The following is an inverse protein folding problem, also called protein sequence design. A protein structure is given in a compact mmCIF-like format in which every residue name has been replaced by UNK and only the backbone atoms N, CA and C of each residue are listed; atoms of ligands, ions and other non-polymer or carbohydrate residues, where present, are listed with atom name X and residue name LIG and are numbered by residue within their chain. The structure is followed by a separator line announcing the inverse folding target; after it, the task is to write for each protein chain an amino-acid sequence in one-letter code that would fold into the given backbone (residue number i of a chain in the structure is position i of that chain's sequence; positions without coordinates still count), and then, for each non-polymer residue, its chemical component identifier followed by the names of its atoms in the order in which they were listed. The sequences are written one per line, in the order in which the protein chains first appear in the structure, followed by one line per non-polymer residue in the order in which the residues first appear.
data_IF_788843791763
#
_entry.id   IF_788843791763
#
_cell.length_a   1.000
_cell.length_b   1.000
_cell.length_c   1.000
_cell.angle_alpha   90.00
_cell.angle_beta   90.00
_cell.angle_gamma   90.00
#
_symmetry.space_group_name_H-M   'P 1'
#
loop_
_entity.id
_entity.type
_entity.pdbx_description
1 polymer ?
#
# COMPACT_ATOMS: atom_id res chain seq x y z
N UNK A 1 1.10 -9.64 24.43
CA UNK A 1 0.96 -9.26 22.63
C UNK A 1 2.20 -9.86 21.83
N UNK A 2 1.57 -10.95 21.01
CA UNK A 2 2.58 -11.25 19.86
C UNK A 2 2.82 -9.61 19.08
N UNK A 3 4.35 -8.75 19.44
CA UNK A 3 4.26 -7.61 18.87
C UNK A 3 4.76 -8.35 17.20
N UNK A 4 4.44 -8.30 16.29
CA UNK A 4 4.83 -8.94 14.89
C UNK A 4 4.81 -7.41 13.92
N UNK A 5 4.71 -7.91 12.63
CA UNK A 5 4.31 -6.89 11.59
C UNK A 5 2.60 -6.27 11.83
N UNK A 6 2.00 -5.55 11.15
CA UNK A 6 0.92 -4.97 11.53
C UNK A 6 0.08 -5.73 10.61
N UNK A 7 -0.91 -6.19 11.29
CA UNK A 7 -2.15 -6.80 10.81
C UNK A 7 -3.01 -6.17 10.11
N UNK A 8 -3.25 -6.65 8.77
CA UNK A 8 -4.08 -6.03 8.12
C UNK A 8 -5.04 -7.65 7.55
N UNK A 9 -6.53 -6.99 7.97
CA UNK A 9 -7.76 -8.18 7.91
C UNK A 9 -8.37 -8.10 6.54
N UNK A 10 -8.21 -8.58 5.68
CA UNK A 10 -8.91 -8.38 4.32
C UNK A 10 -9.66 -9.31 3.75
N UNK A 11 -9.91 -8.92 2.69
CA UNK A 11 -10.75 -9.44 1.44
C UNK A 11 -10.72 -9.40 -0.09
N UNK A 12 -10.09 -9.96 -0.53
CA UNK A 12 -9.08 -9.69 -1.95
C UNK A 12 -10.33 -9.27 -3.47
N UNK A 13 -11.68 -9.30 -3.11
CA UNK A 13 -12.51 -8.90 -3.85
C UNK A 13 -13.33 -7.92 -3.33
N UNK A 14 -13.11 -7.22 -1.72
CA UNK A 14 -13.63 -5.67 -1.30
C UNK A 14 -12.95 -5.07 -2.17
N UNK A 15 -14.12 -3.98 -2.21
CA UNK A 15 -13.06 -3.01 -3.38
C UNK A 15 -12.46 -1.88 -1.77
N UNK A 16 -13.41 -1.63 -1.16
CA UNK A 16 -12.34 -0.98 0.40
C UNK A 16 -11.34 -1.71 0.86
N UNK A 17 -11.28 -2.92 0.82
CA UNK A 17 -10.13 -3.84 0.67
C UNK A 17 -8.67 -3.74 -0.22
N UNK A 18 -9.17 -3.56 -1.50
CA UNK A 18 -8.16 -3.44 -2.59
C UNK A 18 -7.60 -2.03 -2.20
N UNK A 19 -8.61 -1.16 -1.84
CA UNK A 19 -7.14 0.61 -1.72
C UNK A 19 -6.84 0.27 -0.49
N UNK A 20 -6.97 -0.53 0.48
CA UNK A 20 -5.87 -0.80 1.26
C UNK A 20 -4.32 -1.31 1.36
N UNK A 21 -4.63 -2.52 0.49
CA UNK A 21 -3.61 -3.38 -0.43
C UNK A 21 -2.56 -2.67 -1.39
N UNK A 22 -3.40 -1.67 -2.37
CA UNK A 22 -3.16 -0.98 -3.16
C UNK A 22 -2.12 -0.08 -2.19
N UNK A 23 -2.30 0.70 -1.46
CA UNK A 23 -1.61 1.87 -0.42
C UNK A 23 0.09 1.14 0.36
N UNK A 24 -0.43 -0.21 0.54
CA UNK A 24 0.82 -0.89 1.01
C UNK A 24 1.72 -1.15 0.24
N UNK A 25 1.53 -1.88 -0.82
CA UNK A 25 1.90 -2.34 -2.16
C UNK A 25 2.68 -1.16 -2.56
N UNK A 26 2.07 -0.07 -2.90
CA UNK A 26 2.99 1.12 -3.38
C UNK A 26 3.88 2.03 -2.21
N UNK A 27 3.19 2.04 -0.91
CA UNK A 27 4.09 2.58 -0.24
C UNK A 27 5.51 1.85 0.26
N UNK A 28 5.81 0.26 -0.25
CA UNK A 28 6.45 -0.98 -0.62
C UNK A 28 6.65 -0.95 1.07
N UNK A 29 5.59 -0.94 2.15
CA UNK A 29 5.64 -1.50 3.13
C UNK A 29 5.04 -3.15 3.14
N UNK A 30 5.53 -3.82 4.71
CA UNK A 30 4.77 -4.50 4.68
C UNK A 30 4.32 -5.41 5.94
N UNK A 31 3.41 -6.17 5.59
CA UNK A 31 1.98 -6.52 6.77
C UNK A 31 2.18 -7.67 6.80
N UNK A 32 1.72 -8.21 8.16
CA UNK A 32 0.62 -9.82 7.86
C UNK A 32 -0.46 -9.36 7.63
N UNK A 33 -0.82 -10.61 6.78
CA UNK A 33 -2.40 -10.55 5.59
C UNK A 33 -2.96 -11.60 6.21
N UNK A 34 -4.29 -11.40 7.19
CA UNK A 34 -5.12 -12.04 7.10
C UNK A 34 -6.33 -12.18 6.00
N UNK A 35 -5.85 -13.38 5.30
CA UNK A 35 -7.49 -13.13 4.24
C UNK A 35 -8.37 -13.95 4.56
N UNK A 36 -9.74 -12.88 5.02
CA UNK A 36 -10.70 -13.15 5.82
C UNK A 36 -12.01 -13.66 5.13
N UNK A 37 -12.61 -14.76 5.62
CA UNK A 37 -13.96 -15.33 4.52
C UNK A 37 -14.76 -14.76 5.08
N UNK A 38 -15.76 -13.81 4.61
CA UNK A 38 -16.78 -12.93 5.46
C UNK A 38 -17.95 -13.96 5.69
N UNK A 39 -18.75 -15.00 5.55
CA UNK A 39 -19.33 -15.83 6.08
C UNK A 39 -18.65 -16.79 7.27
N UNK A 40 -17.14 -16.83 7.76
CA UNK A 40 -16.77 -16.92 9.11
C UNK A 40 -15.37 -16.03 9.49
N UNK A 41 -15.78 -15.07 9.87
CA UNK A 41 -14.85 -13.98 10.73
C UNK A 41 -14.07 -14.38 11.63
N UNK A 42 -12.54 -14.25 11.90
CA UNK A 42 -12.29 -14.92 13.06
C UNK A 42 -12.08 -13.92 14.14
N UNK A 43 -12.20 -14.43 15.41
CA UNK A 43 -12.21 -13.99 16.68
C UNK A 43 -11.51 -12.57 16.89
N UNK A 44 -10.56 -12.80 16.22
CA UNK A 44 -9.31 -11.86 16.55
C UNK A 44 -9.72 -10.18 15.54
N UNK A 45 -10.80 -10.68 14.62
CA UNK A 45 -11.26 -9.62 13.45
C UNK A 45 -12.15 -8.66 14.29
N UNK A 46 -12.93 -9.68 15.37
CA UNK A 46 -14.07 -9.22 15.98
C UNK A 46 -13.81 -8.50 17.32
N UNK A 47 -12.97 -8.89 17.58
CA UNK A 47 -12.28 -8.36 19.01
C UNK A 47 -11.38 -7.27 18.34
N UNK A 48 -10.67 -6.68 17.50
CA UNK A 48 -9.88 -5.94 17.00
C UNK A 48 -10.95 -4.68 16.43
N UNK A 49 -12.38 -5.39 15.79
CA UNK A 49 -12.85 -4.13 15.28
C UNK A 49 -14.59 -4.82 15.53
N UNK A 50 -15.13 -4.02 16.60
CA UNK A 50 -16.58 -4.76 16.44
C UNK A 50 -17.59 -4.80 15.41
N UNK A 51 -17.37 -3.79 14.47
CA UNK A 51 -18.17 -3.57 13.22
C UNK A 51 -17.85 -5.20 12.33
N UNK A 52 -16.73 -5.69 12.58
CA UNK A 52 -16.05 -6.90 11.85
C UNK A 52 -16.39 -6.76 10.44
N UNK A 53 -15.94 -5.67 9.66
CA UNK A 53 -15.72 -5.48 9.03
C UNK A 53 -14.17 -5.40 7.95
N UNK A 54 -14.47 -5.13 6.61
CA UNK A 54 -13.04 -5.23 5.98
C UNK A 54 -12.41 -3.90 5.25
N UNK A 55 -11.76 -3.24 5.10
CA UNK A 55 -10.26 -3.56 5.80
C UNK A 55 -10.26 -3.79 7.23
N UNK A 56 -9.37 -4.35 7.92
CA UNK A 56 -9.11 -3.63 9.07
C UNK A 56 -7.66 -3.55 9.35
N UNK A 57 -6.67 -2.74 9.84
CA UNK A 57 -5.15 -2.73 10.08
C UNK A 57 -5.30 -2.69 11.56
N UNK A 58 -4.46 -3.61 12.34
CA UNK A 58 -3.78 -3.72 13.79
C UNK A 58 -2.38 -3.58 13.83
N UNK A 59 -2.22 -2.43 14.08
CA UNK A 59 -0.80 -1.46 14.16
C UNK A 59 0.51 -2.63 15.21
N UNK A 60 1.64 -2.36 15.25
CA UNK A 60 2.31 -3.23 16.32
C UNK A 60 1.83 -2.93 17.92
N UNK A 61 1.81 -1.14 17.84
CA UNK A 61 1.95 -0.85 18.88
C UNK A 61 -0.14 -0.77 19.45
N UNK A 62 -0.78 -1.84 18.89
CA UNK A 62 -1.84 -2.19 19.01
C UNK A 62 -3.39 -1.07 18.79
N UNK A 63 -2.41 0.32 18.53
CA UNK A 63 -3.66 0.82 17.43
C UNK A 63 -4.60 0.44 16.43
N UNK A 64 -5.91 0.11 16.24
CA UNK A 64 -6.73 -0.10 15.19
C UNK A 64 -7.20 0.79 14.38
N UNK A 65 -6.95 0.99 12.85
CA UNK A 65 -7.18 1.66 11.76
C UNK A 65 -8.66 1.23 11.08
N UNK A 66 -9.63 1.22 11.01
CA UNK A 66 -10.79 0.67 9.99
C UNK A 66 -11.49 1.38 9.24
N UNK A 67 -10.90 2.14 8.61
CA UNK A 67 -11.44 3.29 7.37
C UNK A 67 -10.10 2.76 6.54
N UNK A 68 -10.79 2.10 4.91
CA UNK A 68 -9.65 2.05 3.87
C UNK A 68 -8.57 2.80 3.65
N UNK A 69 -9.47 4.62 3.38
CA UNK A 69 -8.96 5.96 3.35
C UNK A 69 -8.01 6.01 4.45
N UNK A 70 -8.05 5.88 5.49
CA UNK A 70 -6.95 6.04 6.52
C UNK A 70 -5.77 5.35 6.58
N UNK A 71 -6.43 3.87 6.07
CA UNK A 71 -5.19 2.94 6.41
C UNK A 71 -4.50 3.12 4.53
N UNK A 72 -5.13 4.05 3.58
CA UNK A 72 -4.27 4.20 2.50
C UNK A 72 -3.64 5.65 3.07
N UNK A 73 -3.93 6.64 3.50
CA UNK A 73 -2.96 7.53 4.56
C UNK A 73 -2.07 7.13 5.06
N UNK A 74 -2.23 6.14 6.05
CA UNK A 74 -1.30 5.97 6.85
C UNK A 74 -0.14 5.11 6.30
N UNK A 75 -0.33 4.42 4.95
CA UNK A 75 0.76 4.22 4.45
C UNK A 75 1.66 4.84 2.91
N UNK A 76 0.95 5.77 3.09
CA UNK A 76 1.35 6.47 2.10
C UNK A 76 2.16 7.66 2.62
N UNK A 77 1.65 8.21 4.17
CA UNK A 77 2.69 8.92 4.89
C UNK A 77 3.91 8.21 5.42
N UNK A 78 4.51 7.01 5.12
CA UNK A 78 5.30 6.32 5.27
C UNK A 78 6.39 6.47 3.49
N UNK A 79 5.90 6.30 2.89
CA UNK A 79 6.35 6.63 1.63
C UNK A 79 5.35 6.75 0.53
N UNK A 80 5.29 7.52 -0.26
CA UNK A 80 4.69 8.27 -1.39
C UNK A 80 5.10 8.48 -2.35
N UNK A 81 5.86 7.55 -3.23
CA UNK A 81 6.41 7.71 -4.25
C UNK A 81 6.25 8.52 -5.28
N UNK A 82 4.55 8.48 -5.43
CA UNK A 82 3.95 8.67 -6.82
C UNK A 82 3.22 9.94 -6.64
N UNK A 83 2.99 10.62 -5.29
CA UNK A 83 2.38 11.54 -4.98
C UNK A 83 1.03 11.29 -5.15
N UNK A 84 0.54 10.24 -4.86
CA UNK A 84 -0.84 9.61 -4.66
C UNK A 84 -1.48 10.89 -3.66
N UNK A 85 -0.58 11.23 -2.81
CA UNK A 85 -1.14 12.20 -1.62
C UNK A 85 -1.20 13.85 -2.43
N UNK A 86 -0.73 14.21 -3.37
CA UNK A 86 -0.57 15.65 -4.52
C UNK A 86 -0.29 16.19 -3.10
N UNK A 87 1.33 16.11 -2.57
CA UNK A 87 1.97 17.06 -1.74
C UNK A 87 3.20 17.76 -2.39
N UNK A 88 3.10 17.41 -3.11
CA UNK A 88 4.11 18.65 -4.31
C UNK A 88 3.30 19.77 -5.18
N UNK A 89 2.08 19.65 -5.18
CA UNK A 89 1.24 20.17 -5.89
C UNK A 89 0.95 19.63 -7.33
N UNK A 90 -0.47 20.08 -8.11
CA UNK A 90 -0.01 19.74 -9.14
C UNK A 90 0.44 20.40 -10.61
N UNK A 91 0.35 19.26 -11.42
CA UNK A 91 1.40 19.63 -12.82
C UNK A 91 0.52 20.53 -13.31
N UNK A 92 0.86 21.25 -14.16
CA UNK A 92 0.48 22.52 -15.07
C UNK A 92 -0.76 21.64 -15.78
N UNK A 93 -1.89 22.05 -16.21
CA UNK A 93 -3.28 21.47 -17.18
C UNK A 93 -4.52 21.25 -16.70
N UNK A 94 -4.55 21.10 -15.85
CA UNK A 94 -6.16 20.82 -15.53
C UNK A 94 -6.56 20.92 -13.70
N UNK A 95 -7.36 22.09 -13.70
CA UNK A 95 -7.08 23.25 -12.65
C UNK A 95 -5.69 23.68 -12.47
N UNK A 96 -6.05 25.19 -12.03
CA UNK A 96 -5.06 26.22 -12.21
C UNK A 96 -3.72 25.49 -12.27
N UNK A 97 -2.69 25.79 -13.29
CA UNK A 97 -1.60 25.01 -13.55
C UNK A 97 -0.88 25.35 -12.76
N UNK A 98 -0.94 26.31 -11.65
CA UNK A 98 -0.18 26.23 -9.96
C UNK A 98 -0.79 25.82 -8.38
N UNK A 99 -2.25 25.42 -9.00
CA UNK A 99 -3.11 25.06 -8.19
C UNK A 99 -2.45 24.46 -6.64
N UNK A 100 -2.46 25.43 -5.44
CA UNK A 100 -1.84 24.78 -3.93
C UNK A 100 -1.79 23.42 -3.99
N UNK A 101 -0.85 22.85 -3.33
CA UNK A 101 -1.55 21.52 -3.32
C UNK A 101 -2.78 21.34 -1.62
N UNK A 102 -2.88 22.33 -1.02
CA UNK A 102 -4.04 22.45 -0.83
C UNK A 102 -5.37 22.53 -1.16
N UNK A 103 -5.68 23.06 -2.94
CA UNK A 103 -6.79 23.15 -3.52
C UNK A 103 -6.84 21.39 -4.20
N UNK A 104 -5.78 20.96 -4.59
CA UNK A 104 -5.72 20.06 -5.47
C UNK A 104 -6.44 18.52 -4.18
N UNK A 105 -5.62 18.80 -3.17
CA UNK A 105 -6.15 17.79 -1.99
C UNK A 105 -7.79 18.52 -1.60
N UNK A 106 -8.18 19.48 -2.05
CA UNK A 106 -9.66 19.44 -1.65
C UNK A 106 -10.41 18.61 -2.91
N UNK A 107 -9.83 18.70 -4.22
CA UNK A 107 -10.93 18.07 -5.12
C UNK A 107 -11.03 16.62 -5.14
N UNK A 108 -9.47 16.21 -4.73
CA UNK A 108 -9.38 14.72 -4.05
C UNK A 108 -10.34 14.63 -3.17
N UNK A 109 -10.33 14.95 -2.11
CA UNK A 109 -11.29 14.82 -1.09
C UNK A 109 -12.85 14.70 -1.63
N UNK A 110 -13.18 15.63 -2.46
CA UNK A 110 -14.77 15.83 -3.07
C UNK A 110 -14.96 14.94 -4.23
N UNK A 111 -14.13 14.38 -4.44
CA UNK A 111 -14.76 13.14 -5.54
C UNK A 111 -14.29 11.82 -4.79
N UNK A 112 -14.00 11.51 -3.41
CA UNK A 112 -13.67 10.56 -2.73
C UNK A 112 -15.33 10.79 -1.69
N UNK A 113 -15.32 11.04 -1.73
CA UNK A 113 -16.14 11.76 -0.85
C UNK A 113 -17.92 10.98 -1.63
N UNK A 114 -17.62 11.70 -3.14
CA UNK A 114 -19.17 11.77 -4.31
C UNK A 114 -18.85 10.28 -4.41
N UNK A 115 -17.56 9.24 -4.21
CA UNK A 115 -17.44 8.09 -4.51
C UNK A 115 -18.35 6.93 -3.48
N UNK A 116 -17.80 7.76 -2.23
CA UNK A 116 -18.49 6.71 -0.98
C UNK A 116 -19.50 7.31 -0.53
N UNK A 117 -20.24 8.07 -0.83
CA UNK A 117 -21.60 8.77 -0.30
C UNK A 117 -22.49 8.34 -1.37
N UNK A 118 -22.11 9.13 -2.72
CA UNK A 118 -23.60 9.21 -3.77
C UNK A 118 -23.21 8.04 -4.44
N UNK A 119 -22.20 7.87 -5.35
CA UNK A 119 -21.98 6.48 -6.40
C UNK A 119 -22.06 5.24 -5.71
N UNK A 120 -21.25 5.25 -4.59
CA UNK A 120 -21.69 3.63 -3.88
C UNK A 120 -22.81 3.37 -3.54
N UNK A 121 -23.96 4.53 -2.90
CA UNK A 121 -25.17 4.45 -2.45
C UNK A 121 -25.94 3.86 -3.36
N UNK A 122 -25.94 3.99 -4.92
CA UNK A 122 -26.10 3.68 -5.91
C UNK A 122 -25.79 2.46 -6.41
N UNK A 123 -24.73 2.35 -6.58
CA UNK A 123 -24.03 1.23 -6.98
C UNK A 123 -24.73 -0.24 -5.92
N UNK A 124 -24.92 0.06 -5.05
CA UNK A 124 -25.38 -1.44 -3.90
C UNK A 124 -26.35 -1.16 -3.97
N UNK A 125 -27.53 -0.69 -4.10
CA UNK A 125 -29.13 -1.10 -4.74
C UNK A 125 -29.11 -1.10 -6.00
N UNK A 126 -28.60 -0.73 -6.68
CA UNK A 126 -28.45 -1.68 -8.01
C UNK A 126 -27.69 -3.15 -8.31
N UNK A 127 -26.17 -3.14 -7.63
CA UNK A 127 -25.69 -4.48 -8.38
C UNK A 127 -26.02 -5.39 -6.93
N UNK A 128 -26.50 -5.43 -5.60
CA UNK A 128 -27.36 -5.96 -4.75
C UNK A 128 -28.64 -5.87 -4.35
N UNK A 129 -29.37 -5.41 -5.44
CA UNK A 129 -31.13 -5.21 -5.25
C UNK A 129 -31.53 -5.98 -4.89
N UNK A 130 -30.95 -7.44 -4.55
CA UNK A 130 -31.83 -8.65 -3.39
C UNK A 130 -31.85 -8.29 -1.75
N UNK A 131 -30.67 -7.47 -1.81
CA UNK A 131 -30.46 -6.75 -0.20
C UNK A 131 -31.47 -5.62 0.24
N UNK A 132 -32.39 -4.72 -0.91
CA UNK A 132 -32.65 -3.65 -1.10
C UNK A 132 -34.37 -3.69 -1.76
N UNK A 133 -35.22 -4.64 -1.33
CA UNK A 133 -36.28 -4.32 -1.70
C UNK A 133 -37.23 -3.59 -1.70
N UNK A 134 -36.80 -2.39 -1.33
CA UNK A 134 -37.97 -1.23 -1.35
C UNK A 134 -37.43 -0.23 -2.56
N UNK A 135 -36.54 -0.42 -3.29
CA UNK A 135 -35.57 0.11 -4.01
C UNK A 135 -35.45 -0.06 -5.51
N UNK A 136 -35.87 0.54 -6.62
CA UNK A 136 -35.86 0.16 -8.03
C UNK A 136 -34.29 -0.37 -8.36
N UNK A 137 -34.00 -1.03 -8.90
CA UNK A 137 -32.48 -1.15 -9.38
C UNK A 137 -32.42 -0.22 -10.44
N UNK A 138 -33.24 0.34 -11.07
CA UNK A 138 -33.13 0.76 -12.88
C UNK A 138 -33.16 1.93 -12.34
N UNK A 139 -33.90 2.83 -11.18
CA UNK A 139 -33.57 4.07 -10.96
C UNK A 139 -31.85 4.44 -10.34
N UNK A 140 -31.70 3.34 -9.28
CA UNK A 140 -30.30 3.44 -9.26
C UNK A 140 -29.18 3.16 -10.14
N UNK A 141 -29.30 2.56 -10.96
CA UNK A 141 -28.60 2.36 -11.96
C UNK A 141 -28.29 3.75 -12.82
N UNK A 142 -29.68 4.04 -13.25
CA UNK A 142 -29.39 5.35 -14.17
C UNK A 142 -28.60 6.48 -12.83
N UNK A 143 -28.94 6.76 -12.21
CA UNK A 143 -28.35 7.46 -11.03
C UNK A 143 -26.71 7.70 -10.70
N UNK A 144 -26.09 5.77 -10.48
CA UNK A 144 -25.02 5.81 -10.77
C UNK A 144 -24.33 6.07 -11.94
N UNK A 145 -24.74 6.02 -13.30
CA UNK A 145 -24.52 6.33 -14.76
C UNK A 145 -24.46 8.07 -14.83
N UNK A 146 -25.21 8.48 -13.56
CA UNK A 146 -25.07 10.20 -14.04
C UNK A 146 -23.42 10.56 -13.57
N UNK A 147 -23.50 10.09 -12.39
CA UNK A 147 -21.95 9.76 -11.66
C UNK A 147 -21.00 9.49 -12.07
N UNK A 148 -21.09 8.42 -12.96
CA UNK A 148 -19.98 8.07 -14.01
C UNK A 148 -19.99 9.20 -15.52
N UNK A 149 -21.03 9.35 -15.58
CA UNK A 149 -21.17 10.86 -16.65
C UNK A 149 -20.29 11.33 -16.60
N UNK A 150 -20.79 12.16 -15.26
CA UNK A 150 -19.79 13.41 -14.47
C UNK A 150 -18.27 13.23 -14.76
N UNK A 151 -17.76 12.02 -14.00
CA UNK A 151 -16.66 11.80 -14.25
C UNK A 151 -15.84 11.42 -15.63
N UNK A 152 -16.19 10.95 -16.84
CA UNK A 152 -16.26 11.26 -17.81
C UNK A 152 -15.78 12.24 -18.18
N UNK A 153 -16.91 13.17 -18.37
CA UNK A 153 -16.83 14.39 -18.80
C UNK A 153 -14.88 14.76 -18.16
N UNK A 154 -15.09 14.52 -16.94
CA UNK A 154 -13.81 15.02 -16.41
C UNK A 154 -12.44 14.61 -17.19
N UNK A 155 -12.70 13.08 -17.27
CA UNK A 155 -11.56 12.90 -17.88
C UNK A 155 -11.24 12.91 -19.09
N UNK A 156 -11.98 12.93 -20.00
CA UNK A 156 -12.41 13.59 -21.15
C UNK A 156 -11.45 15.29 -21.50
N UNK A 157 -11.93 16.14 -20.62
CA UNK A 157 -11.46 17.25 -20.38
C UNK A 157 -9.98 17.12 -19.88
N UNK A 158 -9.52 15.95 -19.15
CA UNK A 158 -8.18 16.33 -18.77
C UNK A 158 -7.20 15.29 -18.86
N UNK A 159 -7.66 15.04 -20.81
CA UNK A 159 -6.89 13.81 -21.40
C UNK A 159 -5.61 14.72 -22.04
N UNK A 160 -4.71 14.42 -21.68
CA UNK A 160 -3.45 14.90 -22.96
C UNK A 160 -3.72 14.51 -23.95
N UNK A 161 -2.55 14.59 -25.11
CA UNK A 161 -2.24 14.75 -26.21
C UNK A 161 -2.13 13.53 -26.56
N UNK A 162 -1.70 12.70 -25.97
CA UNK A 162 -1.58 11.08 -25.75
C UNK A 162 -2.56 9.93 -25.70
N UNK A 163 -4.16 10.81 -25.36
CA UNK A 163 -5.08 10.24 -24.48
C UNK A 163 -5.37 9.83 -23.34
N UNK A 164 -4.13 9.54 -22.46
CA UNK A 164 -4.36 9.57 -21.60
C UNK A 164 -5.09 10.34 -20.51
N UNK A 165 -5.79 10.03 -19.41
CA UNK A 165 -5.99 11.19 -18.59
C UNK A 165 -6.14 10.28 -17.08
N UNK A 166 -6.37 11.54 -16.13
CA UNK A 166 -6.33 10.96 -14.48
C UNK A 166 -7.47 11.40 -14.21
N UNK A 167 -7.92 11.17 -12.98
CA UNK A 167 -9.44 12.30 -12.56
C UNK A 167 -8.11 13.80 -11.99
N UNK A 168 -7.17 13.64 -11.85
CA UNK A 168 -5.91 14.78 -11.06
C UNK A 168 -4.78 14.90 -11.20
N UNK A 169 -4.68 15.75 -12.48
CA UNK A 169 -3.32 15.80 -12.97
C UNK A 169 -2.48 14.62 -14.11
N UNK A 170 -1.67 14.81 -14.46
CA UNK A 170 -0.60 13.81 -15.49
C UNK A 170 -0.43 12.82 -14.76
N UNK A 171 -0.39 12.02 -13.32
CA UNK A 171 -0.67 10.91 -13.32
C UNK A 171 -1.61 10.42 -12.26
N UNK A 172 -2.14 9.18 -11.76
CA UNK A 172 -2.61 8.99 -10.63
C UNK A 172 -2.22 9.36 -9.26
N UNK A 173 -3.79 9.80 -9.04
CA UNK A 173 -3.79 9.98 -7.06
C UNK A 173 -4.35 9.25 -6.17
N UNK A 174 -4.27 9.50 -5.33
CA UNK A 174 -5.14 8.88 -4.49
C UNK A 174 -6.93 9.07 -4.86
N UNK A 175 -7.58 9.66 -5.31
CA UNK A 175 -8.77 9.76 -6.17
C UNK A 175 -8.55 8.59 -7.37
N UNK A 176 -8.09 8.56 -7.72
CA UNK A 176 -8.24 7.67 -9.18
C UNK A 176 -8.07 6.03 -7.95
N UNK A 177 -7.21 5.64 -7.63
CA UNK A 177 -7.02 4.33 -7.11
C UNK A 177 -7.95 4.02 -5.42
N UNK A 178 -8.60 5.41 -5.20
CA UNK A 178 -10.15 5.25 -4.32
C UNK A 178 -11.42 4.87 -5.18
N UNK A 179 -11.37 5.22 -6.17
CA UNK A 179 -12.76 5.06 -6.93
C UNK A 179 -12.75 4.29 -7.78
N UNK A 180 -11.70 3.73 -8.25
CA UNK A 180 -11.44 2.58 -9.66
C UNK A 180 -11.88 1.42 -8.99
N UNK A 181 -11.66 0.40 -8.10
CA UNK A 181 -12.34 -0.37 -7.13
C UNK A 181 -13.91 -0.55 -7.26
N UNK A 182 -14.21 0.76 -7.00
CA UNK A 182 -16.13 0.62 -7.01
C UNK A 182 -16.75 0.59 -8.62
N UNK A 183 -15.55 1.65 -9.67
CA UNK A 183 -16.39 1.61 -10.47
C UNK A 183 -15.91 0.19 -11.33
N UNK A 184 -14.98 -0.77 -10.47
CA UNK A 184 -14.80 -1.95 -11.08
C UNK A 184 -16.16 -2.89 -10.57
N UNK A 185 -16.66 -2.42 -9.68
CA UNK A 185 -17.87 -3.27 -9.06
C UNK A 185 -18.48 -3.35 -9.58
N UNK A 186 -18.97 -2.15 -10.43
CA UNK A 186 -20.30 -1.08 -10.75
C UNK A 186 -20.15 -2.19 -12.42
N UNK A 187 -18.74 -2.08 -13.21
CA UNK A 187 -19.17 -3.14 -14.01
C UNK A 187 -19.39 -4.80 -14.26
N UNK A 188 -18.71 -5.10 -12.92
CA UNK A 188 -19.09 -6.55 -12.68
C UNK A 188 -20.95 -6.80 -12.27
N UNK A 189 -21.19 -6.04 -12.48
CA UNK A 189 -23.08 -6.05 -12.31
C UNK A 189 -23.58 -6.96 -13.93
N UNK A 190 -22.87 -5.75 -14.74
CA UNK A 190 -23.27 -6.35 -16.22
C UNK A 190 -22.15 -5.67 -16.94
N UNK A 191 -20.66 -6.89 -17.53
CA UNK A 191 -19.39 -6.29 -18.10
C UNK A 191 -20.11 -5.86 -19.21
N UNK A 192 -20.63 -6.73 -20.12
CA UNK A 192 -20.91 -6.69 -21.61
C UNK A 192 -22.28 -5.29 -21.67
N UNK A 193 -22.89 -4.93 -20.84
CA UNK A 193 -23.77 -3.59 -20.69
C UNK A 193 -22.88 -2.40 -20.68
N UNK A 194 -21.87 -2.50 -19.53
CA UNK A 194 -21.16 -1.57 -18.81
C UNK A 194 -20.01 -1.18 -20.50
N UNK A 195 -19.68 -2.55 -20.79
CA UNK A 195 -18.38 -1.94 -21.80
C UNK A 195 -19.16 -1.37 -23.17
N UNK A 196 -20.61 -1.70 -23.28
CA UNK A 196 -21.31 -1.27 -24.58
C UNK A 196 -21.98 0.35 -24.19
N UNK A 197 -22.01 0.98 -23.17
CA UNK A 197 -22.43 1.78 -23.03
C UNK A 197 -22.04 3.44 -23.93
N UNK A 198 -22.75 3.98 -24.74
CA UNK A 198 -22.20 5.17 -25.35
C UNK A 198 -21.62 6.42 -24.22
N UNK A 199 -20.84 7.13 -24.36
CA UNK A 199 -20.14 8.27 -24.15
C UNK A 199 -20.12 7.85 -22.77
N UNK A 200 -18.97 6.99 -22.16
CA UNK A 200 -18.19 6.57 -21.28
C UNK A 200 -17.12 5.78 -21.41
N UNK A 201 -16.44 6.32 -22.79
CA UNK A 201 -15.41 5.92 -23.41
C UNK A 201 -13.82 6.33 -22.90
N UNK A 202 -13.41 7.45 -22.05
CA UNK A 202 -12.67 8.30 -21.59
C UNK A 202 -12.88 7.35 -20.06
N UNK A 203 -13.78 7.50 -19.44
CA UNK A 203 -14.01 6.07 -18.22
C UNK A 203 -13.69 4.98 -18.64
N UNK A 204 -14.10 4.30 -19.28
CA UNK A 204 -13.89 2.59 -19.76
C UNK A 204 -12.73 2.74 -19.99
N UNK A 205 -11.71 3.41 -20.50
CA UNK A 205 -10.41 3.18 -20.68
C UNK A 205 -9.49 3.86 -19.50
N UNK A 206 -9.87 4.82 -18.62
CA UNK A 206 -9.50 4.77 -17.73
C UNK A 206 -9.94 3.14 -16.50
N UNK A 207 -10.25 3.11 -16.37
CA UNK A 207 -10.84 1.60 -15.98
C UNK A 207 -9.94 0.33 -16.52
N UNK A 208 -9.99 0.32 -17.89
CA UNK A 208 -9.06 -0.80 -18.26
C UNK A 208 -8.06 -0.60 -18.03
N UNK A 209 -7.30 0.37 -17.94
CA UNK A 209 -5.54 0.72 -17.38
C UNK A 209 -5.64 -0.25 -16.35
N UNK A 210 -6.46 0.15 -15.51
CA UNK A 210 -6.43 -0.41 -13.84
C UNK A 210 -6.18 -1.86 -14.27
N UNK A 211 -7.66 -2.18 -14.46
CA UNK A 211 -7.91 -3.82 -14.39
C UNK A 211 -6.78 -4.45 -15.49
N UNK A 212 -6.00 -3.78 -16.22
CA UNK A 212 -4.39 -4.38 -17.18
C UNK A 212 -3.82 -4.57 -16.14
N UNK A 213 -3.68 -3.13 -14.82
CA UNK A 213 -2.31 -3.22 -14.21
C UNK A 213 -1.58 -4.62 -13.19
N UNK A 214 -0.14 -4.25 -13.64
CA UNK A 214 0.60 -5.50 -12.41
C UNK A 214 0.34 -5.25 -10.98
N UNK A 215 0.42 -3.77 -10.57
CA UNK A 215 -0.08 -3.47 -9.04
C UNK A 215 -1.88 -4.30 -8.62
N UNK A 216 -3.11 -3.70 -9.64
CA UNK A 216 -3.84 -4.62 -9.05
C UNK A 216 -4.37 -6.20 -9.31
N UNK A 217 -3.32 -6.71 -10.35
CA UNK A 217 -3.11 -8.28 -10.50
C UNK A 217 -2.19 -8.61 -8.79
N UNK A 218 -1.19 -8.03 -8.25
CA UNK A 218 -0.67 -8.15 -7.39
C UNK A 218 -1.65 -8.55 -5.98
N UNK A 219 -2.19 -7.16 -5.96
CA UNK A 219 -2.87 -7.28 -4.56
C UNK A 219 -4.13 -7.94 -4.72
N UNK A 220 -4.81 -8.87 -5.72
CA UNK A 220 -5.68 -9.56 -5.75
C UNK A 220 -5.69 -11.23 -5.90
N UNK A 221 -4.09 -11.30 -5.97
CA UNK A 221 -3.85 -12.46 -6.24
C UNK A 221 -4.22 -13.70 -5.19
N UNK A 222 -4.74 -14.70 -5.54
CA UNK A 222 -5.15 -15.90 -4.49
C UNK A 222 -4.64 -15.84 -3.61
N UNK A 223 -4.96 -16.08 -2.21
CA UNK A 223 -4.67 -16.17 -1.07
C UNK A 223 -5.04 -17.35 -0.23
N UNK A 224 -4.90 -18.07 0.76
CA UNK A 224 -5.41 -19.05 1.42
C UNK A 224 -6.18 -17.97 2.34
N UNK A 225 -7.83 -18.67 2.80
CA UNK A 225 -7.86 -18.31 4.04
C UNK A 225 -7.07 -17.90 5.32
N UNK A 226 -6.98 -17.61 6.08
CA UNK A 226 -6.94 -16.98 7.27
C UNK A 226 -7.74 -18.39 8.13
N UNK A 227 -6.83 -19.29 9.17
CA UNK A 227 -7.02 -20.30 10.12
C UNK A 227 -6.29 -20.35 11.35
N UNK A 228 -6.71 -20.51 12.24
CA UNK A 228 -6.36 -20.53 13.74
C UNK A 228 -4.64 -21.19 13.44
N UNK A 229 -4.72 -22.12 12.96
CA UNK A 229 -3.43 -23.11 12.52
C UNK A 229 -2.32 -22.50 11.74
N UNK A 230 -2.77 -21.85 10.94
CA UNK A 230 -1.76 -20.85 9.94
C UNK A 230 -1.37 -19.16 10.06
N UNK A 231 -0.60 -19.18 10.61
CA UNK A 231 -0.35 -17.27 10.90
C UNK A 231 -0.87 -16.55 9.70
N UNK A 232 -1.02 -15.37 10.05
CA UNK A 232 -1.36 -14.53 8.58
C UNK A 232 -0.37 -14.59 7.49
N UNK A 233 -0.06 -14.30 6.43
CA UNK A 233 1.35 -14.21 5.47
C UNK A 233 1.74 -12.85 5.52
N UNK A 234 3.06 -12.57 4.94
CA UNK A 234 3.87 -11.29 4.72
C UNK A 234 3.09 -10.87 3.04
N UNK A 235 2.72 -9.99 3.10
CA UNK A 235 1.77 -8.69 2.31
C UNK A 235 2.73 -7.69 2.22
N UNK A 236 3.11 -7.20 0.71
CA UNK A 236 2.90 -8.10 -0.31
C UNK A 236 4.11 -9.42 -0.32
N UNK A 237 3.68 -10.36 -0.99
CA UNK A 237 4.24 -11.18 -0.99
C UNK A 237 5.84 -11.41 -1.79
N UNK A 238 6.89 -11.96 -1.25
CA UNK A 238 8.08 -11.37 -1.64
C UNK A 238 8.96 -10.29 -1.42
N UNK A 239 8.26 -9.51 -1.11
CA UNK A 239 8.76 -8.29 -0.19
C UNK A 239 10.49 -8.90 0.45
N UNK A 240 11.32 -7.92 -0.30
CA UNK A 240 12.45 -8.46 0.67
C UNK A 240 12.54 -6.94 1.58
N UNK A 241 13.46 -7.38 2.72
CA UNK A 241 14.02 -6.27 3.76
C UNK A 241 15.58 -6.81 3.32
N UNK A 242 15.93 -5.81 3.71
CA UNK A 242 17.67 -5.44 3.61
C UNK A 242 18.47 -5.03 4.96
N UNK A 243 19.88 -5.98 4.77
CA UNK A 243 20.44 -4.92 6.16
C UNK A 243 21.83 -4.81 5.76
N UNK A 244 22.64 -4.09 5.62
CA UNK A 244 23.77 -3.78 5.41
C UNK A 244 25.20 -4.06 6.17
N UNK A 245 25.33 -5.51 6.14
CA UNK A 245 26.94 -5.29 7.23
C UNK A 245 28.24 -5.34 6.55
N UNK A 246 29.10 -5.65 7.33
CA UNK A 246 30.56 -5.14 6.83
C UNK A 246 30.49 -6.89 6.32
N UNK A 247 31.60 -6.79 5.21
CA UNK A 247 32.28 -7.98 4.30
C UNK A 247 32.56 -8.56 5.43
N UNK A 248 33.80 -8.62 6.35
CA UNK A 248 34.18 -9.36 7.38
C UNK A 248 32.90 -10.01 8.46
N UNK A 249 32.05 -9.39 8.96
CA UNK A 249 30.56 -9.63 9.42
C UNK A 249 30.11 -10.86 9.14
N UNK A 250 29.89 -10.60 7.82
CA UNK A 250 28.72 -11.72 7.01
C UNK A 250 30.30 -13.15 6.47
N UNK A 251 31.18 -12.48 6.61
CA UNK A 251 32.00 -13.93 6.34
C UNK A 251 31.91 -14.82 7.19
N UNK A 252 32.25 -13.97 8.80
CA UNK A 252 32.07 -14.61 10.47
C UNK A 252 30.86 -15.23 9.82
N UNK A 253 29.63 -15.15 9.94
CA UNK A 253 28.43 -15.66 10.17
C UNK A 253 28.83 -16.49 9.28
N UNK A 254 29.13 -16.41 7.74
CA UNK A 254 29.03 -17.88 6.92
C UNK A 254 29.90 -19.03 7.54
N UNK A 255 31.03 -18.63 8.10
CA UNK A 255 31.46 -19.44 9.21
C UNK A 255 30.49 -20.12 10.29
N UNK A 256 29.99 -19.43 10.89
CA UNK A 256 29.37 -20.01 12.03
C UNK A 256 28.27 -20.44 11.56
N UNK A 257 27.31 -20.53 10.46
CA UNK A 257 26.47 -20.58 10.26
C UNK A 257 25.03 -19.37 10.99
N UNK A 258 24.92 -18.18 11.28
CA UNK A 258 24.43 -17.40 11.88
C UNK A 258 25.12 -16.16 12.07
N UNK A 259 23.88 -15.24 11.60
CA UNK A 259 24.51 -13.77 11.91
C UNK A 259 23.88 -13.11 12.69
N UNK A 260 24.68 -12.31 13.91
CA UNK A 260 24.32 -11.91 15.06
C UNK A 260 25.12 -10.18 15.34
N UNK A 261 24.82 -9.76 13.86
CA UNK A 261 25.07 -8.38 13.99
C UNK A 261 24.55 -7.84 14.13
N UNK A 262 23.96 -6.47 14.94
CA UNK A 262 22.85 -5.44 14.77
C UNK A 262 23.09 -4.46 13.93
N UNK A 263 23.90 -3.38 14.06
CA UNK A 263 24.37 -2.45 13.00
C UNK A 263 26.10 -2.32 13.29
N UNK A 264 26.43 -1.34 12.55
CA UNK A 264 28.02 -1.07 12.72
C UNK A 264 28.81 -1.14 14.28
N UNK A 265 29.62 -1.85 14.17
CA UNK A 265 29.75 -2.28 15.83
C UNK A 265 29.18 -2.48 17.12
N UNK A 266 28.02 -3.00 16.63
CA UNK A 266 27.04 -3.25 17.98
C UNK A 266 26.64 -4.41 17.83
N UNK A 267 26.22 -5.96 18.23
CA UNK A 267 26.25 -7.19 18.27
C UNK A 267 24.18 -7.09 18.65
N UNK A 268 23.77 -8.15 18.02
CA UNK A 268 22.35 -8.28 18.76
C UNK A 268 22.11 -8.21 20.17
N UNK A 269 23.06 -8.63 20.45
CA UNK A 269 23.11 -8.97 22.21
C UNK A 269 23.29 -7.86 22.87
N UNK A 270 23.71 -6.62 22.22
CA UNK A 270 23.70 -5.24 22.55
C UNK A 270 22.16 -4.25 22.59
N UNK A 271 21.79 -4.22 21.46
CA UNK A 271 21.07 -3.78 20.94
C UNK A 271 19.75 -4.59 20.61
N UNK A 272 19.49 -5.86 20.54
CA UNK A 272 18.04 -6.34 21.33
C UNK A 272 17.63 -6.88 19.73
N UNK A 273 17.66 -5.91 18.46
CA UNK A 273 17.29 -6.50 17.72
C UNK A 273 18.44 -6.32 16.33
N UNK A 274 18.37 -6.57 15.48
CA UNK A 274 19.40 -6.78 13.86
C UNK A 274 18.53 -5.41 12.84
N UNK A 275 19.15 -4.54 12.80
CA UNK A 275 18.65 -2.84 11.67
C UNK A 275 18.13 -3.44 10.53
N UNK A 276 17.20 -3.48 9.86
CA UNK A 276 17.01 -3.85 8.41
C UNK A 276 16.04 -2.81 7.84
N UNK A 277 15.94 -2.55 6.39
CA UNK A 277 15.28 -1.35 5.86
C UNK A 277 14.80 -1.89 4.48
N UNK A 278 13.79 -1.06 4.75
CA UNK A 278 13.07 -1.38 2.89
C UNK A 278 13.71 -0.79 1.82
N UNK A 279 13.66 -1.13 0.33
CA UNK A 279 14.38 -0.84 -0.88
C UNK A 279 15.07 0.77 -0.35
N UNK A 280 13.56 1.75 -0.48
CA UNK A 280 13.43 3.14 -0.59
C UNK A 280 14.42 3.96 0.59
N UNK A 281 14.67 3.16 1.54
CA UNK A 281 15.46 3.65 2.77
C UNK A 281 16.76 3.59 2.91
N UNK A 282 17.52 2.23 2.09
CA UNK A 282 18.31 1.86 1.93
C UNK A 282 19.73 2.93 1.38
N UNK A 283 19.30 3.94 0.58
CA UNK A 283 20.02 4.77 0.11
C UNK A 283 20.30 5.97 1.59
N UNK A 284 19.22 6.42 1.56
CA UNK A 284 19.25 7.63 3.32
C UNK A 284 20.18 6.78 4.45
N UNK A 285 19.78 5.23 4.33
CA UNK A 285 20.73 4.26 5.67
C UNK A 285 22.18 4.48 5.34
N UNK A 286 22.48 3.47 4.03
CA UNK A 286 23.87 4.08 3.92
C UNK A 286 24.31 5.55 4.12
N UNK A 287 23.98 6.67 3.98
CA UNK A 287 24.71 7.66 3.80
C UNK A 287 24.93 8.35 5.32
N UNK A 288 23.65 7.72 5.93
CA UNK A 288 23.94 8.23 7.55
C UNK A 288 24.94 7.30 8.37
N UNK A 289 24.96 5.80 8.15
CA UNK A 289 25.69 4.79 9.19
C UNK A 289 26.95 4.58 8.68
N UNK A 290 27.24 4.55 7.33
CA UNK A 290 28.26 4.29 6.20
C UNK A 290 29.22 5.03 5.20
N UNK A 291 28.92 6.33 5.86
CA UNK A 291 29.31 7.81 4.75
C UNK A 291 31.00 7.78 4.40
N UNK A 292 31.53 6.88 5.24
CA UNK A 292 33.26 6.30 5.18
C UNK A 292 33.65 5.25 3.84
N UNK A 293 32.48 4.93 3.45
CA UNK A 293 32.79 3.54 2.33
C UNK A 293 33.54 2.40 2.94
N UNK A 294 33.02 1.40 4.22
CA UNK A 294 33.65 -0.07 4.34
C UNK A 294 33.41 -0.72 3.42
N UNK A 295 34.05 -1.59 3.23
CA UNK A 295 33.85 -2.68 2.39
C UNK A 295 31.96 -3.21 3.16
N UNK A 296 31.22 -3.08 2.23
CA UNK A 296 29.99 -3.71 2.70
C UNK A 296 29.10 -4.93 1.69
N UNK A 297 28.78 -5.58 2.42
CA UNK A 297 27.84 -6.62 1.60
C UNK A 297 26.07 -6.29 2.09
N UNK A 298 25.19 -5.94 0.66
CA UNK A 298 24.19 -6.11 0.88
C UNK A 298 23.40 -7.37 1.47
N UNK A 299 22.44 -7.76 2.53
CA UNK A 299 21.93 -8.73 2.65
C UNK A 299 20.35 -8.30 2.53
N UNK A 300 20.33 -9.11 1.30
CA UNK A 300 18.69 -9.11 1.17
C UNK A 300 17.91 -10.68 1.94
N UNK A 301 16.67 -10.25 2.62
CA UNK A 301 16.42 -10.87 3.89
C UNK A 301 14.94 -11.49 3.17
N UNK A 302 14.45 -12.70 2.83
CA UNK A 302 13.06 -13.06 2.69
C UNK A 302 12.38 -13.44 4.17
N UNK A 303 11.36 -12.28 4.66
CA UNK A 303 10.54 -12.05 5.92
C UNK A 303 9.85 -13.67 6.04
N UNK A 304 9.52 -14.57 4.58
CA UNK A 304 8.96 -15.55 4.93
C UNK A 304 9.67 -16.39 5.59
N UNK A 305 10.77 -16.63 5.59
CA UNK A 305 11.74 -17.25 5.73
C UNK A 305 12.38 -17.10 7.38
N UNK A 306 11.83 -15.70 7.80
CA UNK A 306 12.60 -15.54 9.64
C UNK A 306 11.83 -16.84 10.25
N UNK A 307 12.89 -17.30 11.21
CA UNK A 307 12.32 -17.87 12.64
C UNK A 307 12.13 -17.13 13.44
N UNK A 308 12.51 -15.89 13.73
CA UNK A 308 12.34 -14.34 14.87
C UNK A 308 11.59 -13.81 14.08
N UNK A 309 11.09 -12.91 15.71
CA UNK A 309 9.67 -12.00 14.64
C UNK A 309 10.69 -10.55 14.25
N UNK A 310 9.88 -10.21 13.04
CA UNK A 310 10.25 -8.84 12.09
C UNK A 310 9.04 -8.17 12.90
N UNK A 311 9.90 -6.79 13.04
CA UNK A 311 8.72 -5.71 13.31
C UNK A 311 8.85 -4.56 12.62
N UNK A 312 7.79 -3.81 12.21
CA UNK A 312 8.07 -2.39 11.97
C UNK A 312 7.61 -1.09 12.71
N UNK A 313 9.04 -0.96 13.40
CA UNK A 313 9.30 0.20 14.35
C UNK A 313 9.38 1.46 14.33
N UNK A 314 9.47 2.86 14.62
CA UNK A 314 10.15 3.89 14.33
C UNK A 314 11.45 4.24 14.73
N UNK A 315 12.28 4.98 14.64
CA UNK A 315 13.00 5.27 14.76
C UNK A 315 13.42 6.52 15.13
N UNK A 316 14.10 6.56 16.99
CA UNK A 316 13.70 7.70 17.76
C UNK A 316 14.09 9.55 17.14
N UNK A 317 12.98 9.68 16.86
CA UNK A 317 12.60 11.08 16.42
C UNK A 317 11.92 11.26 15.06
N UNK A 318 11.66 9.98 14.40
CA UNK A 318 11.19 10.24 13.27
C UNK A 318 9.64 9.48 13.31
N UNK A 319 8.57 9.11 12.24
CA UNK A 319 7.33 8.65 11.99
C UNK A 319 7.15 7.61 11.37
N UNK A 320 8.52 7.22 10.23
CA UNK A 320 8.92 6.40 9.43
C UNK A 320 9.44 5.14 10.15
N UNK A 321 8.65 4.20 9.29
CA UNK A 321 9.06 2.63 10.18
C UNK A 321 10.02 2.27 9.40
N UNK A 322 10.85 1.41 10.22
CA UNK A 322 12.06 0.35 9.66
C UNK A 322 11.99 -0.77 9.69
N UNK A 323 11.95 -1.67 9.44
CA UNK A 323 12.08 -3.14 9.72
C UNK A 323 13.35 -3.51 10.23
N UNK A 324 12.94 -4.34 11.94
CA UNK A 324 13.68 -4.82 12.97
C UNK A 324 14.02 -6.53 12.95
N UNK A 325 14.65 -6.96 12.86
CA UNK A 325 14.45 -8.71 13.14
C UNK A 325 14.90 -8.95 14.78
N UNK A 326 14.24 -9.48 15.44
CA UNK A 326 14.30 -9.11 17.00
C UNK A 326 14.92 -10.66 16.99
N UNK A 327 15.96 -11.32 17.05
CA UNK A 327 17.02 -12.45 17.07
C UNK A 327 18.22 -12.63 15.67
N UNK A 328 18.54 -14.04 16.39
CA UNK A 328 19.77 -13.95 15.36
C UNK A 328 19.26 -14.46 13.79
N UNK A 329 19.93 -13.94 12.96
CA UNK A 329 19.94 -13.85 11.56
C UNK A 329 19.65 -15.61 10.97
N UNK A 330 19.25 -15.96 10.62
CA UNK A 330 19.47 -17.91 9.86
C UNK A 330 20.29 -17.41 8.67
N UNK A 331 20.89 -17.97 8.02
CA UNK A 331 21.47 -17.75 6.51
C UNK A 331 20.53 -18.20 5.61
N UNK A 332 19.80 -19.10 5.33
CA UNK A 332 18.70 -19.23 4.68
C UNK A 332 17.78 -18.97 4.47
N UNK A 333 17.60 -17.74 4.88
CA UNK A 333 16.74 -16.37 4.93
C UNK A 333 17.32 -14.92 4.40
N UNK A 334 18.24 -15.07 4.05
CA UNK A 334 19.27 -14.66 2.55
C UNK A 334 19.44 -14.87 1.75
N UNK A 335 18.63 -14.43 0.96
CA UNK A 335 18.54 -14.80 -0.34
C UNK A 335 19.44 -14.26 -1.44
N UNK A 336 19.79 -13.18 -0.85
CA UNK A 336 20.98 -12.54 -2.15
C UNK A 336 22.47 -11.74 -0.97
N UNK A 337 23.17 -12.26 -1.11
CA UNK A 337 24.27 -11.44 -0.54
C UNK A 337 25.64 -10.74 -1.59
N UNK A 338 25.48 -9.35 -1.71
CA UNK A 338 25.96 -8.55 -3.20
C UNK A 338 26.86 -7.65 -2.53
N UNK A 339 28.36 -7.56 -2.49
CA UNK A 339 28.91 -6.54 -2.39
C UNK A 339 28.71 -4.97 -2.85
N UNK A 340 28.78 -3.75 -1.84
CA UNK A 340 28.35 -2.45 -2.57
C UNK A 340 29.41 -1.77 -2.21
N UNK A 341 30.25 -1.62 -3.63
CA UNK A 341 31.32 -1.15 -3.91
C UNK A 341 30.93 0.57 -4.38
N UNK A 342 29.93 0.74 -4.84
CA UNK A 342 29.44 1.77 -4.92
C UNK A 342 28.61 2.67 -3.99
N UNK A 343 28.70 4.34 -2.98
CA UNK A 343 27.28 4.47 -2.65
C UNK A 343 25.84 4.65 -3.73
N UNK A 344 24.86 4.12 -2.79
CA UNK A 344 23.69 4.11 -3.79
C UNK A 344 23.40 5.97 -4.06
N UNK A 345 22.74 5.79 -5.19
CA UNK A 345 21.94 6.88 -5.66
C UNK A 345 20.45 7.20 -4.17
N UNK A 346 20.42 8.01 -3.56
CA UNK A 346 19.56 8.18 -3.06
C UNK A 346 18.22 8.80 -3.90
N UNK A 347 16.53 7.72 -3.79
CA UNK A 347 15.57 8.10 -4.32
C UNK A 347 15.41 9.37 -4.10
N UNK A 348 14.93 10.32 -4.60
CA UNK A 348 14.79 11.71 -4.12
C UNK A 348 13.92 11.84 -3.30
N UNK A 349 14.21 11.81 -1.65
CA UNK A 349 13.55 12.73 -0.97
C UNK A 349 13.14 14.18 -1.48
N UNK A 350 12.20 14.25 -1.42
CA UNK A 350 11.67 15.43 -1.05
C UNK A 350 11.96 16.64 0.09
N UNK A 351 13.48 17.14 -0.13
CA UNK A 351 13.76 17.45 1.58
C UNK A 351 13.13 18.74 2.12
N UNK A 352 11.83 18.41 3.27
CA UNK A 352 11.55 19.15 4.37
C UNK A 352 12.63 19.67 4.68
N UNK A 353 12.93 21.31 4.38
CA UNK A 353 13.99 22.02 4.95
C UNK A 353 13.34 22.26 6.44
N UNK A 354 13.82 21.86 7.50
CA UNK A 354 13.94 22.71 8.52
C UNK A 354 14.37 24.15 8.78
N UNK A 355 13.67 25.12 8.99
CA UNK A 355 14.30 26.58 8.84
C UNK A 355 14.71 26.31 10.31
N UNK A 356 15.89 27.03 10.21
CA UNK A 356 16.48 27.69 11.66
C UNK A 356 16.19 28.54 12.73
#
# INVERSE_FOLDING_TARGET
MNCGLPVLYSFRRCPYAIRARLAIERAGLLVELCEVRLAAKPLELLQASPKGTVPVLVLADGRVIEQSLEIMAWALYQHDPDDWLLRRGGTPGFGAADAPAAEAQREMAALIRCNDEVFKHHLDRYKYASRHPEADPLVHHKAALQVLGDWNLWLEQAAGADGVAWLLGPRPSLADLALLPFVRQFRLADPAGFDALPGLAALQAWLGRFLASAPLAAVMAPQEPWSDDAPGRPFPAGRLVHHLALAADWQDACRAGVYRRSTRGLSLEQVGFIHACFAHQLAATQARFYADGPDLVLLSIDPARLTVPLRLESSAGSAELFPHIHGPLALNAVVAAEPLDVPLAASPRTAVRQAA
#
